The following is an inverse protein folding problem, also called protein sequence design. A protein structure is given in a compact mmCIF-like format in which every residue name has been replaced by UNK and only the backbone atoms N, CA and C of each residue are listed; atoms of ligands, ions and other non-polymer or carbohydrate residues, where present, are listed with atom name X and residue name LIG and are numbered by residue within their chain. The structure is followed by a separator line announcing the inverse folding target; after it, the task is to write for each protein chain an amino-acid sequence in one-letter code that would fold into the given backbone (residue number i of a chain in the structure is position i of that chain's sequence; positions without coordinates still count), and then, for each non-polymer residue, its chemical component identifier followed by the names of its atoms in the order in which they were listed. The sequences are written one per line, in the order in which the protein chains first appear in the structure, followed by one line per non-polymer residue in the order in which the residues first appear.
data_IF_007954219120
#
_entry.id   IF_007954219120
#
_cell.length_a   1.000
_cell.length_b   1.000
_cell.length_c   1.000
_cell.angle_alpha   90.00
_cell.angle_beta   90.00
_cell.angle_gamma   90.00
#
_symmetry.space_group_name_H-M   'P 1'
#
loop_
_entity.id
_entity.type
_entity.pdbx_description
1 polymer ?
#
# COMPACT_ATOMS: atom_id res chain seq x y z
N UNK A 1 -5.81 9.64 -12.75
CA UNK A 1 -4.58 9.32 -12.82
C UNK A 1 -4.51 7.27 -12.13
N UNK A 2 -4.35 6.87 -13.19
CA UNK A 2 -3.89 5.17 -12.71
C UNK A 2 -2.23 5.44 -11.92
N UNK A 3 -2.67 4.35 -10.72
CA UNK A 3 -1.13 3.70 -10.47
C UNK A 3 -0.59 2.26 -10.45
N UNK A 4 0.23 2.14 -10.32
CA UNK A 4 0.43 0.80 -10.27
C UNK A 4 1.22 0.20 -8.90
N UNK A 5 0.85 -0.99 -8.54
CA UNK A 5 1.52 -1.08 -6.78
C UNK A 5 2.16 -2.15 -7.19
N UNK A 6 2.97 -2.41 -6.43
CA UNK A 6 4.41 -3.30 -6.38
C UNK A 6 4.72 -3.84 -4.95
N UNK A 7 4.51 -4.91 -4.24
CA UNK A 7 4.70 -4.99 -3.05
C UNK A 7 6.08 -6.14 -2.63
N UNK A 8 7.34 -5.85 -2.41
CA UNK A 8 8.42 -6.57 -1.80
C UNK A 8 8.35 -7.55 -0.64
N UNK A 9 9.07 -8.16 -0.03
CA UNK A 9 9.34 -9.10 1.07
C UNK A 9 8.95 -8.12 2.40
N UNK A 10 8.51 -8.79 3.45
CA UNK A 10 7.91 -7.64 4.54
C UNK A 10 6.37 -6.61 3.89
N UNK A 11 5.72 -7.07 3.16
CA UNK A 11 4.52 -6.27 3.14
C UNK A 11 4.71 -4.73 2.64
N UNK A 12 5.78 -3.91 2.74
CA UNK A 12 6.33 -2.77 2.21
C UNK A 12 5.53 -2.78 0.54
N UNK A 13 5.02 -1.89 0.28
CA UNK A 13 4.16 -1.25 -0.77
C UNK A 13 5.12 0.07 -1.50
N UNK A 14 4.85 -0.63 -2.75
CA UNK A 14 5.19 0.42 -3.93
C UNK A 14 4.50 0.78 -4.70
N UNK A 15 3.93 2.26 -4.82
CA UNK A 15 2.67 3.07 -5.50
C UNK A 15 3.53 3.86 -6.70
N UNK A 16 3.21 3.81 -7.72
CA UNK A 16 3.72 4.46 -9.05
C UNK A 16 2.72 4.76 -10.05
N UNK A 17 2.68 5.82 -10.10
CA UNK A 17 1.75 6.76 -10.85
C UNK A 17 1.86 6.60 -12.10
N UNK A 18 1.08 6.62 -13.01
CA UNK A 18 0.87 6.04 -14.47
C UNK A 18 1.55 7.52 -15.54
N UNK A 19 2.17 8.27 -15.25
CA UNK A 19 2.91 9.11 -15.76
C UNK A 19 4.57 8.95 -15.72
N UNK A 20 5.56 9.57 -17.02
CA UNK A 20 6.41 9.42 -17.56
C UNK A 20 7.83 9.92 -15.63
N UNK A 21 7.62 10.72 -15.24
CA UNK A 21 8.32 10.89 -14.04
C UNK A 21 8.16 10.39 -13.15
N UNK A 22 7.57 9.70 -12.73
CA UNK A 22 7.18 8.59 -12.00
C UNK A 22 7.60 7.20 -12.38
N UNK A 23 7.73 6.91 -13.62
CA UNK A 23 8.10 6.07 -14.31
C UNK A 23 9.85 6.21 -14.02
N UNK A 24 10.47 7.29 -14.57
CA UNK A 24 11.72 7.85 -14.42
C UNK A 24 12.25 7.59 -13.27
N UNK A 25 11.66 8.25 -12.43
CA UNK A 25 12.00 7.99 -10.47
C UNK A 25 11.86 6.94 -10.55
N UNK A 26 11.17 6.26 -10.75
CA UNK A 26 11.57 4.39 -10.39
C UNK A 26 12.77 3.57 -10.66
N UNK A 27 13.21 4.01 -12.34
CA UNK A 27 14.24 3.65 -12.67
C UNK A 27 15.47 3.01 -12.33
N UNK A 28 15.70 4.04 -11.15
CA UNK A 28 16.81 4.15 -10.04
C UNK A 28 16.57 2.91 -8.76
N UNK A 29 15.40 2.38 -8.91
CA UNK A 29 15.34 1.55 -7.62
C UNK A 29 14.79 0.31 -8.60
N UNK A 30 15.14 -0.91 -8.22
CA UNK A 30 14.77 -2.17 -8.40
C UNK A 30 13.35 -2.37 -8.01
N UNK A 31 12.09 -2.77 -8.93
CA UNK A 31 10.63 -2.87 -8.49
C UNK A 31 10.99 -4.38 -7.72
N UNK A 32 9.77 -3.79 -6.81
CA UNK A 32 9.30 -5.36 -6.31
C UNK A 32 8.32 -6.01 -7.43
N UNK A 33 7.74 -7.19 -7.31
CA UNK A 33 7.21 -7.68 -8.07
C UNK A 33 5.59 -6.85 -8.13
N UNK A 34 5.33 -7.05 -8.69
CA UNK A 34 4.26 -6.18 -8.91
C UNK A 34 2.46 -7.37 -8.88
N UNK A 35 1.55 -6.36 -8.18
CA UNK A 35 0.24 -6.61 -7.40
C UNK A 35 -0.59 -6.53 -8.67
N UNK A 36 -1.75 -7.25 -8.37
CA UNK A 36 -2.74 -7.37 -9.47
C UNK A 36 -2.22 -7.54 -11.19
N UNK A 37 -1.25 -8.49 -11.03
CA UNK A 37 -1.07 -9.06 -12.41
C UNK A 37 -0.40 -7.51 -13.20
N UNK A 38 0.24 -6.82 -12.42
CA UNK A 38 0.57 -5.41 -12.76
C UNK A 38 -0.42 -4.77 -13.71
N UNK A 39 -1.75 -4.85 -13.22
CA UNK A 39 -2.54 -3.31 -13.92
C UNK A 39 -2.67 -2.77 -12.81
N UNK A 40 -3.22 -1.35 -14.05
CA UNK A 40 -2.69 -0.12 -13.02
C UNK A 40 -4.15 0.27 -12.66
N UNK A 41 -4.62 0.59 -11.25
CA UNK A 41 -5.99 0.84 -10.80
C UNK A 41 -6.00 1.97 -10.62
N UNK A 42 -7.13 2.49 -10.29
CA UNK A 42 -7.81 4.22 -9.53
C UNK A 42 -7.33 4.22 -8.71
N UNK A 43 -6.89 6.26 -8.93
CA UNK A 43 -5.87 6.66 -7.90
C UNK A 43 -6.46 6.26 -6.65
N UNK A 44 -7.95 6.20 -6.49
CA UNK A 44 -8.59 6.68 -5.32
C UNK A 44 -7.91 5.17 -4.32
N UNK A 45 -8.49 3.73 -5.33
CA UNK A 45 -8.26 2.50 -4.80
C UNK A 45 -6.76 2.43 -4.46
N UNK A 46 -5.49 2.39 -5.54
CA UNK A 46 -4.28 2.76 -5.34
C UNK A 46 -3.90 3.40 -3.58
N UNK A 47 -4.28 4.67 -3.71
CA UNK A 47 -4.49 6.06 -2.23
C UNK A 47 -4.84 4.93 -1.00
N UNK A 48 -6.11 4.33 -1.21
CA UNK A 48 -6.42 3.77 0.34
C UNK A 48 -5.40 2.41 0.38
N UNK A 49 -5.41 1.80 -0.57
CA UNK A 49 -4.73 0.37 -0.08
C UNK A 49 -2.58 0.92 0.61
N UNK A 50 -2.57 2.31 -0.33
CA UNK A 50 -1.03 2.47 0.61
C UNK A 50 -1.34 3.32 1.78
N UNK A 51 -1.97 3.51 2.18
CA UNK A 51 -2.57 4.33 3.50
C UNK A 51 -2.92 3.52 4.40
N UNK A 52 -3.33 1.91 3.96
CA UNK A 52 -3.50 1.11 4.93
C UNK A 52 -2.23 0.36 5.48
N UNK A 53 -1.16 0.19 4.30
CA UNK A 53 -0.48 -0.86 4.53
C UNK A 53 1.01 0.04 4.76
N UNK A 54 1.28 1.61 4.51
CA UNK A 54 2.09 2.02 4.36
C UNK A 54 3.07 2.02 3.30
N UNK A 55 4.04 2.55 2.82
CA UNK A 55 4.94 2.20 1.84
C UNK A 55 5.62 3.38 0.92
N UNK A 56 5.84 3.51 -0.07
CA UNK A 56 6.60 4.72 -1.11
C UNK A 56 5.87 4.91 -2.22
N UNK A 57 5.19 6.12 -2.57
CA UNK A 57 4.76 6.33 -3.62
C UNK A 57 5.59 7.55 -4.17
N UNK A 58 6.41 6.49 -5.61
CA UNK A 58 6.06 7.89 -6.87
C UNK A 58 5.18 8.67 -7.79
N UNK A 59 5.36 9.90 -7.36
CA UNK A 59 4.41 10.57 -8.19
C UNK A 59 5.30 11.69 -9.06
N UNK A 60 4.47 12.60 -9.63
CA UNK A 60 5.12 13.55 -10.69
C UNK A 60 6.01 14.73 -9.93
N UNK A 61 5.50 14.43 -9.23
CA UNK A 61 5.94 15.59 -7.89
C UNK A 61 6.96 15.11 -6.65
N UNK A 62 7.84 13.54 -7.19
CA UNK A 62 8.26 12.76 -6.36
C UNK A 62 8.47 11.89 -5.64
N UNK A 63 9.10 11.59 -4.61
CA UNK A 63 8.58 10.31 -3.63
C UNK A 63 7.91 10.62 -2.52
N UNK A 64 6.92 10.10 -2.08
CA UNK A 64 6.21 10.37 -1.15
C UNK A 64 6.55 8.95 0.18
N UNK A 65 6.63 9.43 0.81
CA UNK A 65 6.62 8.22 2.43
C UNK A 65 5.24 8.01 3.11
N UNK A 66 4.83 7.07 3.09
CA UNK A 66 3.16 6.76 3.17
C UNK A 66 3.43 6.21 4.57
N UNK A 67 3.39 6.48 5.47
CA UNK A 67 3.21 5.62 6.88
C UNK A 67 1.99 5.07 7.13
N UNK A 68 1.89 3.43 7.59
CA UNK A 68 0.57 3.02 7.38
C UNK A 68 -0.27 3.38 8.49
N UNK A 69 -1.46 3.98 8.08
CA UNK A 69 -2.54 4.55 8.76
C UNK A 69 -3.36 3.72 9.49
N UNK A 70 -2.58 3.15 10.84
CA UNK A 70 -3.67 2.80 11.87
C UNK A 70 -4.65 3.24 11.69
N UNK A 71 -5.71 2.82 10.47
CA UNK A 71 -7.17 2.83 10.67
C UNK A 71 -7.56 1.96 11.51
N UNK A 72 -8.53 1.93 12.57
CA UNK A 72 -8.69 1.22 13.74
C UNK A 72 -9.92 0.21 13.00
N UNK A 73 -9.73 -0.41 12.03
CA UNK A 73 -10.87 -1.48 11.57
C UNK A 73 -10.42 -3.03 12.52
N UNK A 74 -11.10 -2.68 13.79
CA UNK A 74 -11.19 -3.90 14.90
C UNK A 74 -10.14 -4.25 15.27
N UNK A 75 -9.84 -5.09 16.57
CA UNK A 75 -8.93 -5.86 17.17
C UNK A 75 -8.53 -6.69 15.90
N UNK A 76 -7.07 -6.78 16.49
CA UNK A 76 -6.39 -7.99 16.16
C UNK A 76 -7.45 -9.14 16.11
N UNK A 77 -7.05 -9.74 15.05
CA UNK A 77 -7.83 -11.04 15.03
C UNK A 77 -7.87 -12.09 16.55
N UNK A 78 -6.80 -11.92 16.94
CA UNK A 78 -6.85 -12.68 18.45
C UNK A 78 -7.50 -12.10 19.37
N UNK A 79 -7.87 -10.93 19.09
CA UNK A 79 -8.69 -9.72 20.40
C UNK A 79 -9.84 -9.70 19.56
N UNK A 80 -10.51 -10.60 18.33
CA UNK A 80 -11.68 -10.49 18.10
C UNK A 80 -12.44 -11.87 18.90
N UNK A 81 -11.67 -12.68 18.16
CA UNK A 81 -12.28 -14.06 19.09
C UNK A 81 -12.38 -14.27 20.23
N UNK A 82 -11.10 -13.32 20.99
CA UNK A 82 -11.31 -13.04 22.68
C UNK A 82 -12.67 -12.72 23.13
N UNK A 83 -12.74 -11.80 22.25
CA UNK A 83 -13.71 -10.95 22.79
C UNK A 83 -14.84 -11.99 21.87
N UNK A 84 -15.28 -12.27 21.18
CA UNK A 84 -16.70 -13.58 21.04
C UNK A 84 -16.24 -15.00 21.60
N UNK A 85 -15.61 -15.43 22.28
CA UNK A 85 -15.21 -16.01 22.96
C UNK A 85 -16.36 -15.54 24.58
N UNK A 86 -16.40 -14.73 25.32
CA UNK A 86 -17.23 -14.18 26.07
C UNK A 86 -16.29 -14.63 27.57
N UNK A 87 -15.11 -14.43 27.91
CA UNK A 87 -14.24 -15.25 28.28
C UNK A 87 -13.82 -13.78 29.06
N UNK A 88 -14.61 -12.74 29.31
CA UNK A 88 -14.82 -11.25 30.60
C UNK A 88 -14.11 -12.31 31.78
N UNK A 89 -13.16 -12.07 32.63
CA UNK A 89 -12.88 -12.26 33.99
C UNK A 89 -12.98 -11.59 34.60
#
# INVERSE_FOLDING_TARGET
MKTHLYAGEHGRIVAVDDNEEARDAVVLCRLPPPLFEGRAMPYLVAKAYIHERGGLWFRHDGLRRMKPGGIPYGPPPEAAEQQAMGLSG
#
